data_IF_430007089068
#
_entry.id   IF_430007089068
#
_cell.length_a   1.000
_cell.length_b   1.000
_cell.length_c   1.000
_cell.angle_alpha   90.00
_cell.angle_beta   90.00
_cell.angle_gamma   90.00
#
_symmetry.space_group_name_H-M   'P 1'
#
loop_
_entity.id
_entity.type
_entity.pdbx_description
1 polymer ?
#
# COMPACT_ATOMS: atom_id res chain seq x y z
N UNK A 1 4.98 20.90 -6.25
CA UNK A 1 4.36 20.14 -5.33
C UNK A 1 3.53 18.38 -6.01
N UNK A 2 2.84 18.75 -6.94
CA UNK A 2 2.32 17.58 -7.32
C UNK A 2 3.16 16.68 -8.39
N UNK A 3 4.63 17.89 -8.90
CA UNK A 3 5.32 16.83 -9.80
C UNK A 3 6.33 16.05 -8.93
N UNK A 4 6.48 17.02 -7.97
CA UNK A 4 7.83 15.94 -6.53
C UNK A 4 6.87 14.86 -6.25
N UNK A 5 5.77 14.76 -5.99
CA UNK A 5 5.15 13.57 -5.61
C UNK A 5 4.90 12.41 -6.48
N UNK A 6 4.37 12.88 -7.95
CA UNK A 6 4.62 12.02 -8.98
C UNK A 6 6.24 11.53 -9.07
N UNK A 7 7.19 11.82 -9.00
CA UNK A 7 8.55 11.60 -8.97
C UNK A 7 8.94 11.09 -8.06
N UNK A 8 8.42 11.27 -6.93
CA UNK A 8 8.10 10.31 -5.85
C UNK A 8 7.95 8.72 -6.06
N UNK A 9 6.98 8.69 -5.98
CA UNK A 9 6.06 7.50 -7.18
C UNK A 9 6.86 6.74 -7.99
N UNK A 10 7.17 7.41 -8.78
CA UNK A 10 7.72 6.73 -9.45
C UNK A 10 9.11 5.93 -9.64
N UNK A 11 10.04 6.61 -8.19
CA UNK A 11 10.90 6.21 -7.74
C UNK A 11 10.72 5.25 -6.39
N UNK A 12 9.60 5.12 -6.13
CA UNK A 12 9.47 3.92 -5.30
C UNK A 12 8.74 2.74 -5.75
N UNK A 13 8.06 3.04 -7.49
CA UNK A 13 8.03 1.74 -8.00
C UNK A 13 9.37 1.11 -8.64
N UNK A 14 10.10 2.09 -8.78
CA UNK A 14 11.53 1.31 -9.76
C UNK A 14 12.26 0.62 -8.44
N UNK A 15 12.05 1.20 -7.27
CA UNK A 15 13.05 0.52 -6.70
C UNK A 15 12.13 -0.92 -5.76
N UNK A 16 10.97 -0.90 -5.77
CA UNK A 16 10.02 -2.12 -5.96
C UNK A 16 10.35 -2.74 -6.88
N UNK A 17 10.57 -2.76 -7.74
CA UNK A 17 10.34 -3.50 -9.26
C UNK A 17 12.30 -4.09 -9.17
N UNK A 18 13.23 -3.30 -9.01
CA UNK A 18 14.27 -3.83 -8.66
C UNK A 18 14.88 -4.97 -7.38
N UNK A 19 13.79 -4.58 -6.40
CA UNK A 19 14.28 -5.43 -5.64
C UNK A 19 13.10 -6.36 -5.11
N UNK A 20 13.07 -7.54 -6.27
CA UNK A 20 11.87 -8.52 -5.44
C UNK A 20 12.46 -9.31 -4.50
N UNK A 21 12.65 -8.71 -3.05
CA UNK A 21 13.37 -9.26 -2.00
C UNK A 21 12.22 -10.02 -1.63
N UNK A 22 12.94 -11.27 -1.68
CA UNK A 22 12.24 -12.88 -0.34
C UNK A 22 12.02 -12.24 0.91
N UNK A 23 11.20 -10.82 1.13
CA UNK A 23 10.80 -10.67 2.37
C UNK A 23 9.22 -10.11 2.30
N UNK A 24 8.69 -10.17 1.07
CA UNK A 24 7.49 -9.14 1.01
C UNK A 24 6.77 -9.91 2.25
N UNK A 25 5.99 -8.80 3.16
CA UNK A 25 5.14 -9.01 4.81
C UNK A 25 4.30 -9.12 3.83
N UNK A 26 3.62 -8.73 2.75
CA UNK A 26 1.82 -8.20 1.78
C UNK A 26 2.07 -8.89 1.07
N UNK A 27 0.76 -9.57 0.35
CA UNK A 27 0.73 -9.82 -1.05
C UNK A 27 -0.43 -9.40 -1.05
N UNK A 28 -0.38 -8.57 -2.34
CA UNK A 28 -2.09 -7.73 -2.70
C UNK A 28 -2.50 -9.00 -3.55
N UNK A 29 -3.72 -9.69 -3.33
CA UNK A 29 -4.47 -10.77 -3.36
C UNK A 29 -6.08 -10.00 -4.30
N UNK A 30 -6.11 -8.79 -3.99
CA UNK A 30 -7.29 -8.07 -4.35
C UNK A 30 -6.96 -6.71 -4.94
N UNK A 31 -7.15 -6.36 -6.54
CA UNK A 31 -6.20 -5.27 -6.74
C UNK A 31 -7.83 -4.33 -7.43
N UNK A 32 -8.67 -4.03 -6.68
CA UNK A 32 -9.72 -3.34 -6.86
C UNK A 32 -9.61 -2.36 -6.74
N UNK A 33 -9.68 -1.17 -7.55
CA UNK A 33 -8.83 0.28 -7.66
C UNK A 33 -10.15 0.96 -6.90
N UNK A 34 -11.48 0.55 -7.28
CA UNK A 34 -12.31 1.67 -6.43
C UNK A 34 -12.40 1.34 -4.81
N UNK A 35 -12.12 -0.05 -4.16
CA UNK A 35 -12.28 -0.39 -2.86
C UNK A 35 -10.82 0.18 -2.75
N UNK A 36 -9.62 0.18 -2.99
CA UNK A 36 -8.03 0.79 -2.78
C UNK A 36 -8.48 2.36 -2.24
N UNK A 37 -9.06 3.15 -3.60
CA UNK A 37 -9.39 4.30 -3.55
C UNK A 37 -10.30 4.58 -1.99
N UNK A 38 -11.08 4.06 -1.90
CA UNK A 38 -12.49 4.07 -0.75
C UNK A 38 -11.46 4.05 0.95
N UNK A 39 -10.37 3.09 0.88
CA UNK A 39 -9.74 3.12 2.36
C UNK A 39 -8.78 4.48 2.39
N UNK A 40 -8.13 4.16 1.17
CA UNK A 40 -7.19 5.61 0.89
C UNK A 40 -7.84 7.05 1.47
N UNK A 41 -9.33 7.06 0.88
CA UNK A 41 -10.20 8.08 1.24
C UNK A 41 -10.70 7.93 2.36
N UNK A 42 -10.87 7.29 2.93
CA UNK A 42 -11.30 6.64 4.65
C UNK A 42 -9.97 7.16 5.72
N UNK A 43 -9.19 6.67 5.28
CA UNK A 43 -7.75 7.12 6.10
C UNK A 43 -7.20 8.10 5.69
N UNK A 44 -7.38 9.36 4.76
CA UNK A 44 -6.93 10.51 4.37
C UNK A 44 -7.99 11.33 5.12
N UNK A 45 -8.79 11.17 5.65
CA UNK A 45 -10.50 12.06 6.42
C UNK A 45 -9.26 11.77 7.96
N UNK A 46 -8.57 11.26 8.50
CA UNK A 46 -7.82 11.05 9.44
C UNK A 46 -6.98 11.90 9.66
N UNK A 47 -6.38 12.34 10.48
CA UNK A 47 -5.05 13.42 10.29
C UNK A 47 -3.76 12.42 10.43
N UNK A 48 -3.61 12.01 8.82
CA UNK A 48 -2.42 11.21 8.68
C UNK A 48 -2.47 9.60 9.62
N UNK A 49 -3.33 9.12 9.33
CA UNK A 49 -3.19 7.72 10.47
C UNK A 49 -1.88 6.76 9.92
N UNK A 50 -1.12 6.55 11.40
CA UNK A 50 -0.39 5.34 11.00
C UNK A 50 -0.35 4.22 9.95
N UNK A 51 1.10 4.35 9.11
CA UNK A 51 0.64 3.14 8.32
C UNK A 51 0.20 2.00 8.23
N UNK A 52 0.77 1.53 9.39
CA UNK A 52 0.25 0.56 10.37
C UNK A 52 -1.28 0.41 9.98
N UNK A 53 -2.00 1.46 10.12
CA UNK A 53 -3.62 0.98 10.16
C UNK A 53 -4.73 1.46 9.37
N UNK A 54 -3.45 1.97 7.99
CA UNK A 54 -3.87 2.23 6.88
C UNK A 54 -3.58 0.31 6.25
N UNK A 55 -2.33 -0.45 6.60
CA UNK A 55 -2.27 -1.90 6.32
C UNK A 55 -3.41 -2.75 6.84
N UNK A 56 -3.74 -2.72 8.23
CA UNK A 56 -4.74 -3.28 8.79
C UNK A 56 -5.94 -3.26 8.15
N UNK A 57 -6.25 -1.75 8.25
CA UNK A 57 -7.93 -1.43 7.07
C UNK A 57 -7.39 -3.06 5.87
N UNK A 58 -6.71 -2.61 4.91
CA UNK A 58 -6.14 -3.35 3.75
C UNK A 58 -6.11 -5.36 3.58
N UNK A 59 -5.89 -5.37 5.24
CA UNK A 59 -6.09 -6.57 5.51
C UNK A 59 -7.72 -7.40 5.60
N UNK A 60 -8.06 -6.74 6.63
CA UNK A 60 -9.42 -6.81 7.57
C UNK A 60 -10.68 -6.77 6.08
N UNK A 61 -10.14 -5.69 4.69
CA UNK A 61 -10.90 -5.89 3.42
C UNK A 61 -10.38 -6.92 2.29
N UNK A 62 -9.31 -7.53 3.23
CA UNK A 62 -8.86 -9.29 2.20
C UNK A 62 -8.31 -8.65 0.68
N UNK A 63 -7.81 -6.98 0.69
CA UNK A 63 -7.18 -6.42 -0.25
C UNK A 63 -5.56 -6.84 -0.09
N UNK A 64 -4.94 -7.38 1.29
CA UNK A 64 -3.72 -7.36 1.45
C UNK A 64 -3.78 -8.96 2.29
N UNK A 65 -2.65 -9.93 1.91
CA UNK A 65 -2.44 -11.65 2.80
C UNK A 65 -1.03 -10.84 3.73
N UNK A 66 -1.11 -10.89 4.97
CA UNK A 66 0.36 -11.47 5.66
C UNK A 66 0.99 -12.34 5.23
N UNK A 67 1.77 -12.33 4.26
CA UNK A 67 2.88 -13.46 3.76
C UNK A 67 3.60 -14.07 5.39
N UNK A 68 3.42 -15.71 5.21
CA UNK A 68 4.39 -16.30 6.46
C UNK A 68 5.55 -15.69 6.91
N UNK A 69 6.48 -15.44 7.61
CA UNK A 69 7.58 -15.52 7.40
C UNK A 69 8.27 -17.03 7.08
N UNK A 70 8.88 -17.14 6.17
CA UNK A 70 9.81 -17.92 5.36
C UNK A 70 10.94 -18.47 5.95
#
# INVERSE_FOLDING_TARGET
>A
MFEEVVAFVHLCGAFASMHPSTARQYECVRNDGAEIDDVLAHHATGACPTYTGLLTSFVVRGILVRCAPG
#
